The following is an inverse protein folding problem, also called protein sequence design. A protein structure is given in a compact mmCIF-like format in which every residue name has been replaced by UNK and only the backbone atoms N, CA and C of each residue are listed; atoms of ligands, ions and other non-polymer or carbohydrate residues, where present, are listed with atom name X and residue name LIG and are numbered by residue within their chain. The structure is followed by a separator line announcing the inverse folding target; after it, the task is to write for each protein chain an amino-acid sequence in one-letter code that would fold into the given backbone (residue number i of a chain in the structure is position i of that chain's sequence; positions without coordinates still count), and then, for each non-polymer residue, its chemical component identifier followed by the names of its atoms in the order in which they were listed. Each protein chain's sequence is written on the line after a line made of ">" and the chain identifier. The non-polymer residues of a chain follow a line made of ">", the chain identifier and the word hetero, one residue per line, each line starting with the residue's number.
data_IF_394551006747
#
_entry.id   IF_394551006747
#
_cell.length_a   1.000
_cell.length_b   1.000
_cell.length_c   1.000
_cell.angle_alpha   90.00
_cell.angle_beta   90.00
_cell.angle_gamma   90.00
#
_symmetry.space_group_name_H-M   'P 1'
#
loop_
_entity.id
_entity.type
_entity.pdbx_description
1 polymer ?
#
# COMPACT_ATOMS: atom_id res chain seq x y z
N UNK A 1 3.93 -13.79 -41.62
CA UNK A 1 3.65 -13.22 -41.39
C UNK A 1 2.67 -13.16 -40.17
N UNK A 2 1.30 -14.10 -40.07
CA UNK A 2 0.39 -14.56 -38.52
C UNK A 2 1.95 -14.36 -37.39
N UNK A 3 3.00 -15.57 -37.27
CA UNK A 3 3.65 -15.44 -36.37
C UNK A 3 4.05 -14.06 -35.64
N UNK A 4 4.34 -13.47 -36.39
CA UNK A 4 5.44 -11.85 -36.77
C UNK A 4 4.13 -11.10 -35.91
N UNK A 5 2.76 -11.08 -36.61
CA UNK A 5 1.94 -9.96 -35.83
C UNK A 5 1.40 -10.59 -34.78
N UNK A 6 1.83 -11.93 -34.37
CA UNK A 6 1.51 -12.23 -32.75
C UNK A 6 2.40 -11.98 -32.22
N UNK A 7 3.76 -12.05 -32.20
CA UNK A 7 5.00 -11.40 -31.48
C UNK A 7 4.68 -9.94 -31.24
N UNK A 8 4.50 -9.24 -32.15
CA UNK A 8 3.87 -7.70 -31.87
C UNK A 8 3.29 -7.49 -30.78
N UNK A 9 2.04 -8.24 -30.98
CA UNK A 9 0.70 -8.19 -29.82
C UNK A 9 1.49 -8.75 -28.46
N UNK A 10 1.62 -9.56 -28.35
CA UNK A 10 2.64 -10.41 -26.71
C UNK A 10 3.18 -9.10 -26.58
N UNK A 11 4.15 -8.36 -27.28
CA UNK A 11 4.89 -7.33 -27.05
C UNK A 11 4.22 -6.17 -26.01
N UNK A 12 3.43 -5.73 -26.96
CA UNK A 12 2.35 -4.60 -26.73
C UNK A 12 1.27 -4.88 -25.69
N UNK A 13 1.05 -6.21 -25.53
CA UNK A 13 0.23 -6.43 -24.01
C UNK A 13 1.39 -6.66 -23.00
N UNK A 14 2.73 -6.90 -23.44
CA UNK A 14 3.40 -7.40 -21.75
C UNK A 14 3.71 -5.39 -21.80
N UNK A 15 3.72 -4.63 -22.43
CA UNK A 15 4.24 -3.06 -22.10
C UNK A 15 2.47 -2.84 -21.29
N UNK A 16 1.53 -2.96 -21.64
CA UNK A 16 0.36 -2.33 -21.08
C UNK A 16 0.15 -3.40 -19.37
N UNK A 17 0.25 -4.32 -19.35
CA UNK A 17 0.78 -5.02 -18.09
C UNK A 17 1.71 -4.70 -16.86
N UNK A 18 2.65 -4.11 -17.60
CA UNK A 18 4.05 -3.14 -16.68
C UNK A 18 3.26 -2.22 -16.50
N UNK A 19 2.24 -1.41 -17.48
CA UNK A 19 2.00 0.11 -16.67
C UNK A 19 0.90 -0.47 -15.72
N UNK A 20 0.21 -1.36 -16.16
CA UNK A 20 -0.60 -1.82 -14.50
C UNK A 20 0.06 -2.29 -13.21
N UNK A 21 0.83 -3.03 -13.42
CA UNK A 21 1.87 -3.16 -12.17
C UNK A 21 2.18 -1.40 -11.32
N UNK A 22 3.13 -0.95 -12.59
CA UNK A 22 3.39 0.83 -11.75
C UNK A 22 2.10 1.11 -11.16
N UNK A 23 0.91 1.40 -11.71
CA UNK A 23 -0.38 1.65 -11.30
C UNK A 23 -0.90 1.41 -9.70
N UNK A 24 -0.65 0.05 -9.97
CA UNK A 24 -1.07 -0.83 -8.99
C UNK A 24 0.10 -1.03 -7.69
N UNK A 25 1.34 -0.34 -7.64
CA UNK A 25 2.85 -0.42 -6.89
C UNK A 25 1.95 0.83 -6.69
N UNK A 26 1.57 2.28 -7.15
CA UNK A 26 1.07 3.58 -6.68
C UNK A 26 0.30 3.13 -5.34
N UNK A 27 -0.79 2.41 -5.64
CA UNK A 27 -1.75 2.50 -5.10
C UNK A 27 -1.34 1.76 -3.97
N UNK A 28 -0.36 0.07 -3.77
CA UNK A 28 -0.20 0.10 -2.56
C UNK A 28 0.37 1.08 -1.69
N UNK A 29 1.41 1.94 -2.18
CA UNK A 29 2.03 3.20 -1.73
C UNK A 29 0.76 4.13 -0.98
N UNK A 30 -0.06 4.21 -1.99
CA UNK A 30 -1.04 5.16 -0.79
C UNK A 30 -1.88 4.32 0.14
N UNK A 31 -2.48 2.88 -0.42
CA UNK A 31 -3.16 1.98 1.02
C UNK A 31 -1.80 1.35 2.03
N UNK A 32 -0.99 1.77 1.97
CA UNK A 32 -0.11 1.40 2.95
C UNK A 32 -0.19 1.76 3.93
N UNK A 33 -0.50 1.14 4.99
CA UNK A 33 -0.63 1.46 6.45
C UNK A 33 0.31 2.56 7.13
N UNK A 34 -0.10 4.10 7.34
CA UNK A 34 0.82 4.77 8.14
C UNK A 34 1.30 4.02 9.19
N UNK A 35 2.88 3.72 9.63
CA UNK A 35 3.58 3.23 10.89
C UNK A 35 2.97 3.83 12.19
N UNK A 36 2.25 4.75 11.74
CA UNK A 36 1.79 5.95 12.85
C UNK A 36 0.59 5.14 13.74
N UNK A 37 0.82 4.63 15.17
CA UNK A 37 -0.10 4.36 15.69
C UNK A 37 -1.41 4.91 15.51
N UNK A 38 -2.23 3.91 15.67
CA UNK A 38 -3.55 4.66 15.67
C UNK A 38 -4.36 5.54 16.86
N UNK A 39 -3.90 6.27 16.71
CA UNK A 39 -4.38 7.19 18.44
C UNK A 39 -5.74 6.51 18.61
N UNK A 40 -6.44 6.06 17.68
CA UNK A 40 -8.36 5.20 18.58
C UNK A 40 -8.43 4.28 17.64
N UNK A 41 -8.74 3.22 18.44
CA UNK A 41 -9.13 1.98 18.17
C UNK A 41 -10.08 2.16 17.25
N UNK A 42 -10.92 0.70 16.54
CA UNK A 42 -11.85 0.99 15.57
C UNK A 42 -13.19 1.00 16.27
N UNK A 43 -12.95 1.21 17.29
CA UNK A 43 -14.10 1.36 18.26
C UNK A 43 -14.26 3.01 18.93
N UNK A 44 -13.27 3.97 18.57
CA UNK A 44 -12.98 5.25 18.64
C UNK A 44 -12.81 5.48 19.93
N UNK A 45 -11.94 4.66 20.77
CA UNK A 45 -11.61 4.61 22.23
C UNK A 45 -9.64 5.09 22.00
N UNK A 46 -9.04 5.39 22.70
CA UNK A 46 -8.02 5.71 22.51
C UNK A 46 -7.05 4.92 22.85
N UNK A 47 -6.13 4.47 21.81
CA UNK A 47 -5.66 3.43 21.59
C UNK A 47 -3.91 3.61 22.85
N UNK A 48 -4.79 2.90 23.98
CA UNK A 48 -3.42 3.16 25.38
C UNK A 48 -2.49 2.57 24.96
N UNK A 49 -1.55 3.59 24.57
CA UNK A 49 0.06 3.24 24.32
C UNK A 49 -0.06 3.16 25.94
N UNK A 50 0.35 1.97 26.39
CA UNK A 50 0.66 1.37 28.02
C UNK A 50 1.92 2.40 28.61
N UNK A 51 2.20 3.68 28.18
CA UNK A 51 3.10 4.45 28.82
C UNK A 51 3.05 4.18 29.85
N UNK A 52 2.93 3.18 30.89
CA UNK A 52 3.35 2.83 32.47
C UNK A 52 3.63 4.37 33.40
N UNK A 53 2.73 4.52 34.13
CA UNK A 53 2.92 5.50 35.12
C UNK A 53 3.97 6.18 35.54
N UNK A 54 4.05 6.90 34.97
CA UNK A 54 5.29 7.16 35.66
C UNK A 54 4.61 8.80 36.55
N UNK A 55 4.56 8.24 37.96
CA UNK A 55 3.87 9.01 38.90
C UNK A 55 4.61 10.35 38.81
N UNK A 56 4.08 11.26 38.62
CA UNK A 56 4.53 13.23 38.79
C UNK A 56 4.80 13.07 40.31
N UNK A 57 5.60 12.91 41.00
CA UNK A 57 5.52 13.85 42.08
C UNK A 57 5.63 15.03 42.56
N UNK A 58 4.90 15.83 42.60
CA UNK A 58 4.77 17.40 43.36
C UNK A 58 6.08 17.31 44.31
#
# INVERSE_FOLDING_TARGET
>A
MKTQQLRQMNQHNGWLLEGQIERNQQALEMLKPHQEPTLYGANGQTSTTYRGSKKISI
#
